data_IF_211008240471
#
_entry.id   IF_211008240471
#
_cell.length_a   1.000
_cell.length_b   1.000
_cell.length_c   1.000
_cell.angle_alpha   90.00
_cell.angle_beta   90.00
_cell.angle_gamma   90.00
#
_symmetry.space_group_name_H-M   'P 1'
#
loop_
_entity.id
_entity.type
_entity.pdbx_description
1 polymer ?
#
# COMPACT_ATOMS: atom_id res chain seq x y z
N UNK A 1 9.92 -8.02 -19.61
CA UNK A 1 9.55 -8.54 -18.04
C UNK A 1 10.13 -7.79 -17.29
N UNK A 2 11.20 -7.46 -17.27
CA UNK A 2 12.03 -6.39 -16.55
C UNK A 2 10.77 -5.12 -15.90
N UNK A 3 10.40 -4.47 -16.55
CA UNK A 3 9.66 -3.46 -16.37
C UNK A 3 8.87 -3.20 -15.83
N UNK A 4 7.95 -4.56 -15.33
CA UNK A 4 6.85 -4.61 -14.61
C UNK A 4 6.95 -4.31 -12.76
N UNK A 5 8.28 -5.34 -12.95
CA UNK A 5 9.08 -4.86 -11.32
C UNK A 5 9.15 -3.98 -10.93
N UNK A 6 9.95 -2.84 -11.74
CA UNK A 6 10.48 -1.85 -11.57
C UNK A 6 9.47 -0.71 -10.77
N UNK A 7 8.05 -0.78 -12.33
CA UNK A 7 7.22 -0.03 -11.90
C UNK A 7 6.21 -0.20 -10.70
N UNK A 8 6.34 -1.52 -10.20
CA UNK A 8 5.18 -1.85 -9.03
C UNK A 8 6.22 -1.34 -8.06
N UNK A 9 7.40 -1.33 -7.72
CA UNK A 9 8.06 -0.73 -6.52
C UNK A 9 8.28 0.62 -6.39
N UNK A 10 8.11 1.05 -8.01
CA UNK A 10 8.52 2.77 -7.77
C UNK A 10 6.91 3.09 -7.41
N UNK A 11 5.60 2.70 -8.03
CA UNK A 11 4.07 3.03 -7.51
C UNK A 11 3.86 2.96 -6.23
N UNK A 12 4.61 1.83 -5.36
CA UNK A 12 4.42 1.64 -4.39
C UNK A 12 5.19 2.24 -3.30
N UNK A 13 6.09 2.99 -3.63
CA UNK A 13 7.26 3.73 -2.97
C UNK A 13 6.56 5.09 -2.93
N UNK A 14 5.92 5.77 -3.63
CA UNK A 14 5.35 6.91 -4.11
C UNK A 14 4.29 7.13 -3.37
N UNK A 15 2.99 6.10 -3.63
CA UNK A 15 1.67 5.95 -3.24
C UNK A 15 1.89 5.75 -1.57
N UNK A 16 2.84 5.36 -1.26
CA UNK A 16 2.92 4.95 0.64
C UNK A 16 3.82 5.86 1.36
N UNK A 17 4.89 6.43 0.86
CA UNK A 17 6.39 7.31 1.37
C UNK A 17 6.73 8.76 0.99
N UNK A 18 6.39 8.65 -0.62
CA UNK A 18 6.99 9.88 -1.25
C UNK A 18 5.92 10.88 -2.41
N UNK A 19 4.69 10.93 -1.95
CA UNK A 19 3.68 11.26 -2.64
C UNK A 19 3.81 12.73 -2.36
N UNK A 20 3.70 13.47 -1.26
CA UNK A 20 3.18 14.65 -0.41
C UNK A 20 4.77 14.83 -0.86
N UNK A 21 6.18 14.72 -0.58
CA UNK A 21 7.49 15.18 -0.98
C UNK A 21 7.61 15.25 -2.34
N UNK A 22 7.10 14.49 -3.49
CA UNK A 22 7.48 14.94 -4.73
C UNK A 22 5.96 15.95 -5.17
N UNK A 23 5.40 16.58 -4.18
CA UNK A 23 4.81 17.89 -4.78
C UNK A 23 3.11 16.80 -5.13
N UNK A 24 3.30 15.78 -5.53
CA UNK A 24 1.55 14.95 -5.78
C UNK A 24 0.59 15.10 -4.47
N UNK A 25 -0.53 15.63 -5.16
CA UNK A 25 -1.60 15.75 -4.19
C UNK A 25 -2.16 14.25 -4.12
N UNK A 26 -2.47 14.12 -2.54
CA UNK A 26 -3.15 12.55 -2.59
C UNK A 26 -4.99 12.88 -1.80
N UNK A 27 -5.49 12.41 -2.90
CA UNK A 27 -7.12 12.34 -2.12
C UNK A 27 -7.18 12.46 -0.20
N UNK A 28 -8.00 12.42 0.67
CA UNK A 28 -8.29 11.81 1.82
C UNK A 28 -8.12 10.15 2.23
N UNK A 29 -8.66 9.71 0.66
CA UNK A 29 -8.34 8.62 0.63
C UNK A 29 -6.77 7.78 0.36
N UNK A 30 -6.31 8.70 0.14
CA UNK A 30 -4.82 8.14 -0.75
C UNK A 30 -4.83 8.10 -1.90
N UNK A 31 -5.95 8.48 -2.94
CA UNK A 31 -5.74 8.53 -4.26
C UNK A 31 -5.01 9.42 -5.09
N UNK A 32 -3.59 9.19 -6.03
CA UNK A 32 -3.13 10.12 -6.87
C UNK A 32 -3.99 9.92 -8.36
N UNK A 33 -3.91 11.13 -9.71
CA UNK A 33 -3.94 11.08 -10.64
C UNK A 33 -3.16 10.36 -11.06
N UNK A 34 -3.29 9.58 -11.98
CA UNK A 34 -2.26 8.67 -13.01
C UNK A 34 -1.65 9.65 -13.80
N UNK A 35 -2.53 10.77 -14.41
CA UNK A 35 -1.39 11.63 -15.43
C UNK A 35 -0.36 12.88 -14.52
N UNK A 36 -0.87 12.81 -13.09
CA UNK A 36 0.34 13.36 -12.30
C UNK A 36 1.07 12.53 -11.56
N UNK A 37 1.38 11.15 -11.73
CA UNK A 37 1.87 9.94 -11.88
C UNK A 37 2.99 9.99 -13.04
N UNK A 38 2.35 10.34 -14.28
CA UNK A 38 3.20 10.12 -15.30
C UNK A 38 4.04 11.55 -15.53
N UNK A 39 3.41 12.50 -15.01
CA UNK A 39 4.43 13.39 -15.18
C UNK A 39 5.58 13.66 -14.29
N UNK A 40 5.62 13.44 -13.07
CA UNK A 40 7.00 12.71 -12.14
C UNK A 40 8.08 11.90 -13.47
N UNK A 41 9.27 12.47 -13.12
CA UNK A 41 10.43 12.03 -13.83
C UNK A 41 10.52 10.49 -13.81
N UNK A 42 10.26 9.86 -12.33
CA UNK A 42 10.61 8.38 -12.52
C UNK A 42 9.87 7.43 -13.13
N UNK A 43 8.67 8.11 -13.72
CA UNK A 43 7.59 7.26 -14.46
C UNK A 43 7.84 7.48 -15.79
N UNK A 44 8.47 8.37 -16.27
CA UNK A 44 9.19 8.65 -17.86
C UNK A 44 9.36 7.46 -18.31
N UNK A 45 8.20 7.45 -19.51
CA UNK A 45 8.08 5.64 -20.68
C UNK A 45 7.58 5.24 -20.03
N UNK A 46 6.89 5.31 -19.42
CA UNK A 46 5.34 4.67 -18.69
C UNK A 46 3.99 5.37 -19.41
N UNK A 47 2.99 4.64 -19.72
CA UNK A 47 1.52 5.44 -19.83
C UNK A 47 0.70 4.47 -18.75
N UNK A 48 -0.19 5.59 -18.68
CA UNK A 48 -1.45 5.39 -18.04
C UNK A 48 -2.12 3.77 -18.36
N UNK A 49 -1.83 3.25 -19.82
CA UNK A 49 -2.02 1.83 -19.86
C UNK A 49 -0.78 0.48 -19.22
N UNK A 50 -0.38 0.95 -18.31
CA UNK A 50 1.13 0.11 -18.01
C UNK A 50 0.93 0.26 -16.37
N UNK A 51 0.42 1.45 -15.99
CA UNK A 51 -0.15 1.46 -14.44
C UNK A 51 -1.55 0.99 -14.64
N UNK A 52 -2.25 1.05 -15.26
CA UNK A 52 -3.67 -0.28 -15.46
C UNK A 52 -3.23 -1.53 -15.20
N UNK A 53 -2.72 -1.68 -16.39
CA UNK A 53 -2.14 -3.22 -16.42
C UNK A 53 -1.50 -3.88 -15.06
N UNK A 54 -0.84 -3.17 -14.34
CA UNK A 54 0.03 -3.54 -13.24
C UNK A 54 -1.31 -3.41 -12.10
N UNK A 55 -1.67 -2.55 -11.67
CA UNK A 55 -3.16 -2.55 -10.52
C UNK A 55 -4.16 -3.73 -11.01
N UNK A 56 -4.29 -3.89 -11.92
CA UNK A 56 -4.90 -5.12 -12.17
C UNK A 56 -4.34 -6.48 -12.39
N UNK A 57 -3.07 -6.55 -12.39
CA UNK A 57 -2.18 -8.03 -11.79
C UNK A 57 -1.58 -8.05 -10.43
N UNK A 58 -2.07 -7.24 -9.69
CA UNK A 58 -1.98 -7.00 -8.64
C UNK A 58 -2.38 -8.37 -7.39
N UNK A 59 -2.24 -9.51 -7.67
CA UNK A 59 -2.83 -10.24 -7.11
C UNK A 59 -2.20 -10.54 -5.49
N UNK A 60 -1.72 -9.28 -5.01
CA UNK A 60 -1.12 -8.71 -3.53
C UNK A 60 -2.25 -8.07 -2.89
N UNK A 61 -3.20 -7.38 -3.41
CA UNK A 61 -4.04 -6.51 -3.29
C UNK A 61 -3.44 -5.13 -2.71
N UNK A 62 -2.25 -4.35 -3.12
CA UNK A 62 -1.30 -2.98 -2.99
C UNK A 62 -2.28 -2.16 -3.36
N UNK A 63 -2.76 -2.09 -4.65
CA UNK A 63 -3.34 -0.81 -5.10
C UNK A 63 -4.76 -1.22 -5.26
N UNK A 64 -5.48 0.19 -5.21
CA UNK A 64 -6.82 0.25 -5.72
C UNK A 64 -6.91 1.22 -7.19
N UNK A 65 -8.10 1.05 -7.95
CA UNK A 65 -8.12 2.18 -9.34
C UNK A 65 -9.68 2.11 -8.77
N UNK A 66 -9.68 3.45 -9.49
CA UNK A 66 -11.54 4.13 -9.97
C UNK A 66 -10.81 5.29 -10.31
N UNK A 67 -12.50 5.36 -11.41
CA UNK A 67 -12.50 6.32 -12.25
C UNK A 67 -13.04 8.09 -11.58
N UNK A 68 -12.14 9.10 -11.56
CA UNK A 68 -12.93 10.26 -10.74
C UNK A 68 -13.04 11.22 -11.87
N UNK A 69 -13.61 12.11 -11.89
CA UNK A 69 -13.96 12.94 -13.02
C UNK A 69 -13.51 12.80 -14.42
N UNK A 70 -13.48 11.67 -14.97
CA UNK A 70 -13.05 11.40 -16.03
C UNK A 70 -11.82 10.63 -15.95
N UNK A 71 -11.10 11.30 -14.99
CA UNK A 71 -9.21 10.53 -14.70
C UNK A 71 -9.19 9.24 -13.85
N UNK A 72 -8.23 8.53 -14.29
CA UNK A 72 -7.44 7.06 -13.83
C UNK A 72 -7.20 7.82 -12.67
N UNK A 73 -7.73 7.51 -11.52
CA UNK A 73 -6.88 7.57 -10.17
C UNK A 73 -6.48 6.04 -9.30
N UNK A 74 -4.87 5.92 -8.55
CA UNK A 74 -4.77 4.80 -8.21
C UNK A 74 -4.21 5.46 -6.58
N UNK A 75 -4.38 4.08 -5.67
CA UNK A 75 -3.93 4.05 -4.32
C UNK A 75 -2.88 3.14 -3.95
N UNK A 76 -2.28 3.00 -2.95
CA UNK A 76 -2.30 2.07 -2.52
C UNK A 76 -2.85 1.38 -0.98
N UNK A 77 -3.25 0.37 -0.93
CA UNK A 77 -4.61 -0.26 -0.13
C UNK A 77 -3.98 0.09 1.40
N UNK A 78 -2.74 -0.56 1.61
CA UNK A 78 -1.80 -0.61 3.05
C UNK A 78 -0.48 -0.02 3.00
N UNK A 79 0.21 -0.05 4.27
CA UNK A 79 0.98 0.00 4.48
C UNK A 79 2.06 1.45 4.14
N UNK A 80 0.73 2.72 4.31
CA UNK A 80 1.45 4.29 4.37
C UNK A 80 2.37 4.66 5.29
N UNK A 81 3.00 5.31 5.14
CA UNK A 81 3.57 6.20 6.17
C UNK A 81 2.90 7.97 6.03
N UNK A 82 3.01 8.33 4.86
CA UNK A 82 1.78 9.15 4.93
C UNK A 82 0.53 9.18 5.34
N UNK A 83 0.17 9.97 6.56
CA UNK A 83 -1.21 10.33 7.38
C UNK A 83 -2.45 10.56 6.34
N UNK A 84 -3.31 9.20 5.99
CA UNK A 84 -4.39 9.72 5.42
C UNK A 84 -5.33 10.15 6.50
N UNK A 85 -6.59 10.97 6.09
CA UNK A 85 -7.60 11.08 6.69
C UNK A 85 -8.45 10.51 7.27
N UNK A 86 -8.96 9.68 5.69
CA UNK A 86 -9.76 9.14 5.76
C UNK A 86 -9.60 7.60 4.59
N UNK A 87 -8.38 6.69 5.10
CA UNK A 87 -8.23 5.62 4.75
C UNK A 87 -8.95 4.55 3.99
N UNK A 88 -10.46 4.85 4.11
CA UNK A 88 -11.41 3.74 3.73
C UNK A 88 -10.95 1.92 4.10
N UNK A 89 -10.76 2.36 5.77
CA UNK A 89 -10.64 1.14 6.43
C UNK A 89 -11.59 1.15 6.75
N UNK A 90 -12.30 -0.40 7.69
CA UNK A 90 -12.75 -0.59 8.36
C UNK A 90 -11.83 -0.80 10.13
N UNK A 91 -12.70 -0.20 10.97
CA UNK A 91 -12.08 -0.43 12.21
C UNK A 91 -12.42 -1.94 13.36
N UNK A 92 -11.51 -2.37 13.20
CA UNK A 92 -11.79 -3.38 14.47
C UNK A 92 -11.93 -3.50 15.63
N UNK A 93 -13.59 -3.73 15.86
CA UNK A 93 -13.72 -3.33 17.01
C UNK A 93 -14.04 -3.98 18.37
N UNK A 94 -14.37 -5.04 17.54
CA UNK A 94 -14.31 -6.55 19.17
C UNK A 94 -13.47 -7.68 18.29
N UNK A 95 -12.84 -8.68 19.34
CA UNK A 95 -12.23 -9.67 19.02
C UNK A 95 -13.08 -10.63 18.27
N UNK A 96 -14.35 -10.89 17.96
CA UNK A 96 -14.45 -11.88 17.14
C UNK A 96 -14.44 -11.67 15.07
N UNK A 97 -14.27 -10.30 15.21
CA UNK A 97 -13.89 -9.79 13.71
C UNK A 97 -12.57 -10.45 13.35
N UNK A 98 -11.73 -11.08 14.20
CA UNK A 98 -10.12 -11.27 13.71
C UNK A 98 -9.70 -12.29 15.17
N UNK A 99 -10.86 -13.43 15.25
CA UNK A 99 -9.74 -14.28 16.57
C UNK A 99 -8.58 -14.59 16.21
N UNK A 100 -7.90 -15.31 15.38
CA UNK A 100 -6.58 -15.05 14.98
C UNK A 100 -5.75 -14.61 13.84
N UNK A 101 -4.65 -13.92 14.61
CA UNK A 101 -4.28 -12.81 13.03
C UNK A 101 -2.60 -13.28 13.28
N UNK A 102 -1.94 -13.18 12.13
CA UNK A 102 -0.35 -13.46 12.09
C UNK A 102 0.07 -12.49 11.39
N UNK A 103 1.25 -12.18 12.68
CA UNK A 103 2.24 -11.15 12.52
C UNK A 103 4.00 -11.77 11.75
N UNK A 104 3.90 -11.68 10.42
CA UNK A 104 5.58 -11.91 9.91
C UNK A 104 6.18 -11.03 10.16
N UNK A 105 7.81 -11.52 10.70
CA UNK A 105 8.82 -10.82 11.28
C UNK A 105 10.03 -11.55 11.08
N UNK A 106 11.21 -10.82 11.11
CA UNK A 106 12.33 -11.70 11.34
C UNK A 106 12.95 -12.24 12.69
N UNK A 107 13.73 -13.46 12.18
CA UNK A 107 14.38 -14.35 13.72
C UNK A 107 14.64 -13.73 14.80
N UNK A 108 15.61 -12.38 14.29
CA UNK A 108 16.37 -10.77 15.19
C UNK A 108 15.25 -10.21 16.16
N UNK A 109 13.97 -9.86 15.76
CA UNK A 109 12.86 -9.31 16.47
C UNK A 109 12.07 -10.05 17.50
N UNK A 110 12.39 -11.35 17.67
CA UNK A 110 11.85 -12.40 18.26
C UNK A 110 11.88 -11.90 19.73
N UNK A 111 12.62 -11.36 20.21
CA UNK A 111 13.23 -11.68 21.70
C UNK A 111 12.26 -9.80 22.18
N UNK A 112 12.79 -8.97 21.32
CA UNK A 112 12.67 -7.87 21.40
C UNK A 112 10.70 -7.64 21.40
N UNK A 113 9.94 -8.32 20.56
CA UNK A 113 8.69 -8.86 20.35
C UNK A 113 8.22 -9.37 21.67
N UNK A 114 8.89 -10.60 22.17
CA UNK A 114 8.60 -10.93 23.39
C UNK A 114 8.65 -10.18 24.55
N UNK A 115 9.46 -9.07 24.53
CA UNK A 115 9.47 -8.12 25.70
C UNK A 115 8.67 -6.68 25.57
N UNK A 116 8.39 -6.44 24.40
CA UNK A 116 7.83 -4.99 24.03
C UNK A 116 6.88 -5.18 23.56
N UNK A 117 6.42 -6.33 22.76
CA UNK A 117 5.00 -6.42 22.05
C UNK A 117 5.59 -5.98 20.88
N UNK A 118 4.42 -6.23 19.63
CA UNK A 118 4.54 -5.77 18.37
C UNK A 118 5.01 -4.11 18.21
N UNK A 119 5.54 -3.42 17.40
CA UNK A 119 5.77 -2.05 17.05
C UNK A 119 4.86 -1.28 16.09
N UNK A 120 4.60 -0.65 15.85
CA UNK A 120 3.83 -0.26 14.62
C UNK A 120 4.82 1.08 13.77
N UNK A 121 6.24 0.94 14.31
CA UNK A 121 7.04 1.88 14.05
C UNK A 121 6.79 3.23 13.25
N UNK A 122 7.18 3.25 12.22
CA UNK A 122 6.93 4.73 11.45
C UNK A 122 5.55 4.21 10.55
N UNK A 123 4.69 3.49 10.89
CA UNK A 123 3.78 2.93 9.87
C UNK A 123 2.12 3.49 10.39
N UNK A 124 1.38 3.79 10.42
CA UNK A 124 0.50 4.37 10.97
C UNK A 124 -0.08 2.67 11.83
N UNK A 125 -0.43 1.88 10.87
CA UNK A 125 -1.07 0.63 11.66
C UNK A 125 0.06 -0.59 11.39
N UNK A 126 -0.40 -1.59 12.49
CA UNK A 126 0.55 -2.87 13.00
C UNK A 126 -0.49 -3.76 11.47
N UNK A 127 0.44 -4.36 10.89
CA UNK A 127 -0.28 -5.16 10.13
C UNK A 127 -0.23 -6.44 10.13
N UNK A 128 -1.73 -7.25 9.80
CA UNK A 128 -1.61 -8.83 10.57
C UNK A 128 -2.43 -9.11 8.85
N UNK A 129 -2.04 -10.11 8.55
CA UNK A 129 -2.51 -11.10 7.72
C UNK A 129 -3.59 -12.44 8.46
N UNK A 130 -4.82 -12.78 7.72
CA UNK A 130 -5.41 -13.78 8.57
C UNK A 130 -5.30 -14.83 8.69
N UNK A 131 -5.30 -15.81 9.80
CA UNK A 131 -4.85 -17.08 9.99
C UNK A 131 -4.87 -17.93 8.75
N UNK A 132 -5.76 -18.41 7.55
CA UNK A 132 -6.15 -18.83 6.86
C UNK A 132 -4.59 -18.60 5.79
N UNK A 133 -4.28 -17.70 5.64
CA UNK A 133 -3.13 -17.79 4.76
C UNK A 133 -1.78 -18.33 5.34
N UNK A 134 -1.76 -18.21 6.27
CA UNK A 134 -0.27 -19.06 6.68
C UNK A 134 -0.44 -20.19 7.06
N UNK A 135 -1.02 -20.96 6.08
CA UNK A 135 -0.19 -22.34 5.66
C UNK A 135 0.14 -22.54 4.36
N UNK A 136 1.29 -22.68 4.39
CA UNK A 136 2.20 -22.77 3.45
C UNK A 136 2.33 -21.57 2.28
N UNK A 137 3.33 -20.86 2.10
CA UNK A 137 4.37 -20.91 0.62
C UNK A 137 5.79 -20.60 1.54
#
# INVERSE_FOLDING_TARGET
MACNVQLSKALVKLLRHDATTRGLHLTKEGYANVDDILDLPYFNGFDEDDIERLVDRDNKGRFAKRINGGHLQVKATQGHSIRLSDPELEPITHFSQARVVLHGTRRRNIDSIRTTGISRMNRDHIHFAPAEHGAMS
#
